data_IF_916846423270
#
_entry.id   IF_916846423270
#
_cell.length_a   1.000
_cell.length_b   1.000
_cell.length_c   1.000
_cell.angle_alpha   90.00
_cell.angle_beta   90.00
_cell.angle_gamma   90.00
#
_symmetry.space_group_name_H-M   'P 1'
#
loop_
_entity.id
_entity.type
_entity.pdbx_description
1 polymer ?
#
# COMPACT_ATOMS: atom_id res chain seq x y z
N UNK A 1 20.24 17.10 -9.64
CA UNK A 1 18.99 17.66 -9.17
C UNK A 1 18.27 16.09 -8.82
N UNK A 2 17.66 16.32 -7.58
CA UNK A 2 17.06 15.23 -6.99
C UNK A 2 15.64 14.68 -8.23
N UNK A 3 15.53 14.24 -9.13
CA UNK A 3 14.40 13.81 -9.94
C UNK A 3 13.03 13.62 -8.93
N UNK A 4 12.25 14.49 -9.71
CA UNK A 4 10.61 15.12 -8.96
C UNK A 4 10.18 13.33 -8.40
N UNK A 5 10.18 12.89 -7.82
CA UNK A 5 9.51 11.90 -6.96
C UNK A 5 8.30 11.53 -7.89
N UNK A 6 7.98 10.99 -8.74
CA UNK A 6 6.74 10.55 -9.25
C UNK A 6 5.62 10.11 -8.31
N UNK A 7 4.31 11.17 -8.35
CA UNK A 7 3.22 10.58 -7.14
C UNK A 7 2.79 9.50 -8.43
N UNK A 8 2.49 8.61 -6.73
CA UNK A 8 1.91 7.19 -6.97
C UNK A 8 0.40 7.79 -7.31
N UNK A 9 -0.32 6.33 -8.07
CA UNK A 9 -1.89 6.85 -7.72
C UNK A 9 -2.43 5.68 -6.90
N UNK A 10 -3.32 5.87 -6.30
CA UNK A 10 -4.10 5.07 -5.22
C UNK A 10 -5.41 4.96 -5.37
N UNK A 11 -6.43 3.89 -5.41
CA UNK A 11 -8.11 4.17 -5.34
C UNK A 11 -8.48 5.16 -3.81
N UNK A 12 -8.28 4.77 -2.81
CA UNK A 12 -8.83 5.07 -2.05
C UNK A 12 -7.54 5.08 -0.79
N UNK A 13 -7.99 6.27 0.17
CA UNK A 13 -7.41 5.94 1.80
C UNK A 13 -7.95 4.79 2.67
N UNK A 14 -6.80 4.15 3.40
CA UNK A 14 -7.41 3.22 4.00
C UNK A 14 -8.15 3.32 4.97
N UNK A 15 -9.43 2.87 5.55
CA UNK A 15 -9.77 3.21 6.45
C UNK A 15 -9.83 2.72 8.03
N UNK A 16 -8.89 1.30 8.12
CA UNK A 16 -7.91 1.41 9.17
C UNK A 16 -6.42 1.22 8.90
N UNK A 17 -6.07 2.25 9.42
CA UNK A 17 -4.61 2.88 9.98
C UNK A 17 -3.37 2.13 10.57
N UNK A 18 -4.32 1.17 11.46
CA UNK A 18 -2.86 0.60 12.95
C UNK A 18 -3.81 -0.95 12.91
N UNK A 19 -2.77 -1.66 12.82
CA UNK A 19 -3.02 -3.28 13.11
C UNK A 19 -2.02 -3.46 13.93
N UNK A 20 -2.04 -4.67 15.51
CA UNK A 20 -1.42 -4.63 16.52
C UNK A 20 -1.97 -6.64 17.11
N UNK A 21 -0.88 -6.59 17.24
CA UNK A 21 -1.30 -8.03 18.03
C UNK A 21 -2.45 -8.19 19.18
N UNK A 22 -3.04 -8.91 19.54
CA UNK A 22 -4.20 -8.85 20.89
C UNK A 22 -3.39 -9.56 22.09
N UNK A 23 -3.74 -8.73 23.45
CA UNK A 23 -3.28 -8.71 24.35
C UNK A 23 -1.54 -7.67 25.03
N UNK A 24 -1.67 -7.26 24.05
CA UNK A 24 -0.07 -6.57 24.19
C UNK A 24 -0.54 -4.87 24.02
N UNK A 25 -0.38 -3.81 25.14
CA UNK A 25 -0.27 -2.45 24.80
C UNK A 25 0.26 -2.05 23.94
N UNK A 26 -0.42 -1.07 23.04
CA UNK A 26 0.64 -0.11 21.93
C UNK A 26 1.81 0.73 22.18
N UNK A 27 1.45 0.60 23.66
CA UNK A 27 2.84 1.43 24.43
C UNK A 27 4.24 0.65 24.06
N UNK A 28 4.06 -0.49 24.46
CA UNK A 28 5.12 -1.75 24.82
C UNK A 28 5.28 -2.16 23.08
N UNK A 29 4.73 -1.85 21.91
CA UNK A 29 4.72 -2.25 20.68
C UNK A 29 5.86 -1.45 19.62
N UNK A 30 6.85 -2.15 19.34
CA UNK A 30 7.62 -1.66 18.12
C UNK A 30 6.58 -1.71 16.95
N UNK A 31 6.94 -0.66 15.59
CA UNK A 31 6.05 -0.34 14.94
C UNK A 31 6.59 -0.68 13.44
N UNK A 32 5.79 -1.15 12.38
CA UNK A 32 6.74 -1.55 11.27
C UNK A 32 5.71 -0.21 10.36
N UNK A 33 5.73 0.51 9.64
CA UNK A 33 5.37 1.28 9.28
C UNK A 33 5.32 0.72 7.15
N UNK A 34 3.97 0.81 6.95
CA UNK A 34 3.64 0.40 5.58
C UNK A 34 2.76 1.35 5.22
N UNK A 35 3.53 1.90 3.78
CA UNK A 35 3.43 3.28 2.81
C UNK A 35 1.81 2.92 2.53
N UNK A 36 1.18 4.01 2.20
CA UNK A 36 -0.14 3.71 1.60
C UNK A 36 -0.85 3.36 -0.07
N UNK A 37 0.85 4.02 -0.91
CA UNK A 37 0.93 2.83 -2.33
C UNK A 37 1.70 1.73 -1.83
N UNK A 38 2.15 1.24 -0.66
CA UNK A 38 2.49 -0.32 -0.47
C UNK A 38 1.68 -1.03 -0.01
N UNK A 39 0.72 -0.61 0.49
CA UNK A 39 -1.01 -0.92 1.29
C UNK A 39 -1.73 -1.26 -0.02
N UNK A 40 -1.75 -0.21 -1.12
CA UNK A 40 -2.16 -0.06 -2.49
C UNK A 40 -2.07 -1.58 -3.13
N UNK A 41 -0.58 -1.75 -3.19
CA UNK A 41 -0.10 -2.68 -3.94
C UNK A 41 -0.41 -4.08 -3.66
N UNK A 42 -0.42 -4.11 -2.20
CA UNK A 42 -0.89 -5.55 -1.49
C UNK A 42 -2.67 -5.70 -1.97
N UNK A 43 -3.25 -4.55 -1.88
CA UNK A 43 -4.66 -4.67 -2.18
C UNK A 43 -5.16 -5.34 -3.92
N UNK A 44 -4.17 -4.78 -4.74
CA UNK A 44 -4.61 -4.82 -5.94
C UNK A 44 -3.63 -6.28 -6.56
N UNK A 45 -2.67 -6.45 -5.75
CA UNK A 45 -2.01 -7.85 -6.26
C UNK A 45 -2.48 -9.30 -5.32
N UNK A 46 -2.92 -8.99 -4.44
CA UNK A 46 -2.92 -9.65 -3.50
C UNK A 46 -4.55 -9.78 -2.97
N UNK A 47 -5.18 -9.37 -3.11
CA UNK A 47 -6.89 -9.30 -2.62
C UNK A 47 -7.90 -9.14 -4.51
N UNK A 48 -7.27 -7.99 -5.11
CA UNK A 48 -8.11 -7.91 -6.44
C UNK A 48 -7.42 -8.74 -7.80
N UNK A 49 -6.38 -9.68 -7.43
CA UNK A 49 -5.96 -10.67 -8.56
C UNK A 49 -5.39 -9.71 -9.20
N UNK A 50 -4.73 -8.83 -9.46
CA UNK A 50 -4.51 -8.14 -10.60
C UNK A 50 -2.91 -8.40 -10.95
N UNK A 51 -2.95 -8.94 -12.37
CA UNK A 51 -1.34 -8.60 -13.12
C UNK A 51 -0.64 -7.81 -12.83
N UNK A 52 1.04 -8.10 -12.10
CA UNK A 52 1.64 -7.33 -11.90
C UNK A 52 1.82 -5.99 -13.16
N UNK A 53 1.58 -5.89 -14.15
CA UNK A 53 1.45 -4.92 -15.11
C UNK A 53 0.45 -4.06 -14.71
N UNK A 54 -0.98 -4.76 -14.93
CA UNK A 54 -1.80 -3.35 -14.80
C UNK A 54 -2.19 -2.87 -13.75
N UNK A 55 -1.84 -3.35 -12.34
CA UNK A 55 -1.73 -2.80 -11.12
C UNK A 55 -0.24 -1.67 -11.00
N UNK A 56 0.49 -1.72 -11.96
CA UNK A 56 1.84 -1.12 -12.62
C UNK A 56 0.88 0.57 -13.01
N UNK A 57 0.30 0.12 -14.23
CA UNK A 57 -0.66 0.94 -14.91
C UNK A 57 -1.23 1.79 -13.82
N UNK A 58 -2.30 1.01 -13.02
CA UNK A 58 -3.47 2.27 -12.25
C UNK A 58 -2.46 2.99 -11.02
N UNK A 59 -1.12 1.96 -10.38
CA UNK A 59 -0.34 3.09 -9.70
C UNK A 59 0.45 4.52 -10.86
N UNK A 60 0.34 4.10 -12.48
CA UNK A 60 1.29 5.45 -12.53
C UNK A 60 2.52 4.90 -12.65
N UNK A 61 3.11 3.74 -12.55
CA UNK A 61 4.53 3.75 -12.62
C UNK A 61 5.23 2.19 -13.56
N UNK A 62 6.26 1.99 -13.40
CA UNK A 62 6.93 1.15 -14.52
C UNK A 62 6.37 0.03 -13.65
N UNK A 63 6.35 -1.55 -14.44
CA UNK A 63 6.12 -2.98 -13.74
C UNK A 63 7.53 -3.16 -12.53
N UNK A 64 8.42 -3.01 -13.41
CA UNK A 64 9.55 -3.31 -12.18
C UNK A 64 9.42 -2.56 -10.59
N UNK A 65 8.92 -1.28 -10.93
CA UNK A 65 8.88 -0.40 -10.03
C UNK A 65 7.88 -0.71 -8.92
N UNK A 66 6.61 -1.48 -9.29
CA UNK A 66 5.68 -1.85 -8.84
C UNK A 66 5.53 -3.15 -8.02
N UNK A 67 6.49 -3.74 -8.97
CA UNK A 67 7.18 -5.36 -8.02
C UNK A 67 7.75 -4.87 -6.86
N UNK A 68 8.83 -3.93 -7.21
CA UNK A 68 9.91 -3.64 -5.73
C UNK A 68 9.01 -3.14 -4.49
N UNK A 69 7.80 -2.15 -4.83
CA UNK A 69 6.49 -1.85 -3.71
C UNK A 69 5.94 -2.80 -3.20
N UNK A 70 5.43 -3.67 -4.25
CA UNK A 70 4.98 -5.19 -3.66
C UNK A 70 5.96 -6.50 -2.59
N UNK A 71 6.90 -6.24 -3.29
CA UNK A 71 8.34 -6.84 -2.38
C UNK A 71 8.71 -6.23 -1.02
N UNK A 72 8.30 -4.75 -1.17
CA UNK A 72 8.41 -3.85 0.33
C UNK A 72 7.48 -4.11 0.96
N UNK A 73 6.56 -4.24 0.41
CA UNK A 73 5.05 -4.10 1.80
C UNK A 73 5.13 -6.01 1.90
N UNK A 74 5.34 -6.72 1.37
CA UNK A 74 5.39 -8.25 1.61
C UNK A 74 5.90 -8.15 2.93
N UNK A 75 7.20 -7.64 2.56
CA UNK A 75 8.41 -8.09 3.60
C UNK A 75 8.11 -6.92 5.01
N UNK A 76 7.28 -5.64 5.10
CA UNK A 76 6.95 -5.30 5.97
C UNK A 76 5.99 -6.21 7.09
N UNK A 77 4.77 -6.23 6.30
CA UNK A 77 3.89 -7.57 6.99
C UNK A 77 4.49 -8.50 6.94
N UNK A 78 5.20 -9.19 6.22
CA UNK A 78 5.75 -10.80 7.31
C UNK A 78 6.71 -9.93 8.85
N UNK A 79 7.60 -9.11 8.17
CA UNK A 79 7.93 -8.35 9.77
C UNK A 79 7.29 -8.25 10.65
N UNK A 80 5.97 -7.43 10.52
CA UNK A 80 5.22 -7.63 11.60
C UNK A 80 4.78 -8.56 12.06
N UNK A 81 4.35 -9.36 11.63
CA UNK A 81 3.61 -10.70 11.73
C UNK A 81 4.48 -11.65 12.69
N UNK A 82 5.28 -11.53 12.05
CA UNK A 82 6.47 -12.93 12.27
C UNK A 82 6.91 -12.15 13.67
N UNK A 83 7.75 -11.13 13.87
CA UNK A 83 8.07 -10.24 15.13
C UNK A 83 7.31 -9.54 16.35
N UNK A 84 5.82 -9.75 15.55
CA UNK A 84 4.61 -9.22 16.78
C UNK A 84 4.91 -7.89 17.45
N UNK A 85 5.00 -7.11 15.67
CA UNK A 85 5.15 -5.71 15.77
C UNK A 85 3.45 -5.01 15.42
N UNK A 86 3.37 -3.99 16.17
CA UNK A 86 2.42 -3.09 15.43
C UNK A 86 2.54 -2.45 14.07
N UNK A 87 1.37 -2.83 12.82
CA UNK A 87 1.76 -2.52 11.78
C UNK A 87 0.44 -0.69 11.48
N UNK A 88 1.30 0.21 11.28
CA UNK A 88 1.22 1.08 10.93
C UNK A 88 1.03 2.05 9.17
N UNK A 89 -0.31 2.08 8.88
CA UNK A 89 -0.49 2.58 7.51
C UNK A 89 -0.12 4.11 7.62
N UNK A 90 0.84 4.47 7.45
CA UNK A 90 1.28 5.99 7.10
C UNK A 90 2.23 6.13 6.10
N UNK A 91 2.18 7.94 5.27
CA UNK A 91 3.46 8.37 4.57
C UNK A 91 3.28 8.07 3.01
N UNK A 92 4.68 8.19 2.22
CA UNK A 92 4.60 7.50 1.18
C UNK A 92 3.84 8.89 0.24
N UNK A 93 4.67 8.71 -0.87
CA UNK A 93 4.49 10.35 -2.34
C UNK A 93 3.52 9.49 -3.06
N UNK A 94 2.00 10.05 -2.63
CA UNK A 94 0.84 9.13 -3.40
C UNK A 94 -0.13 10.30 -3.58
N UNK A 95 -0.86 9.82 -4.95
CA UNK A 95 -2.32 11.40 -5.27
C UNK A 95 -3.37 10.11 -5.19
N UNK A 96 -4.37 10.39 -4.20
CA UNK A 96 -5.60 9.61 -4.63
C UNK A 96 -6.46 9.97 -6.28
N UNK A 97 -6.72 9.36 -6.83
CA UNK A 97 -7.52 9.02 -8.22
C UNK A 97 -8.80 8.52 -7.60
N UNK A 98 -9.70 9.73 -7.44
CA UNK A 98 -11.09 9.16 -7.39
C UNK A 98 -10.93 9.10 -9.35
N UNK A 99 -11.61 7.36 -9.15
CA UNK A 99 -12.24 7.32 -10.36
C UNK A 99 -13.90 8.47 -10.70
N UNK A 100 -13.68 9.10 -11.92
CA UNK A 100 -15.24 9.20 -11.98
C UNK A 100 -16.45 8.08 -12.03
N UNK A 101 -17.29 7.80 -11.21
CA UNK A 101 -18.41 7.02 -11.68
C UNK A 101 -18.72 7.33 -12.89
N UNK A 102 -18.37 6.07 -13.71
CA UNK A 102 -18.93 5.95 -14.98
C UNK A 102 -20.09 5.81 -14.84
N UNK A 103 -21.19 7.02 -15.54
CA UNK A 103 -22.24 6.83 -15.61
C UNK A 103 -22.73 6.11 -16.79
N UNK A 104 -23.33 4.86 -15.74
CA UNK A 104 -23.17 3.74 -17.02
C UNK A 104 -24.61 4.87 -17.87
N UNK A 105 -24.97 5.66 -19.00
CA UNK A 105 -25.62 5.01 -20.11
C UNK A 105 -25.65 3.48 -19.91
N UNK A 106 -27.07 2.72 -19.88
CA UNK A 106 -28.00 2.50 -21.25
C UNK A 106 -29.00 1.54 -19.81
#
# INVERSE_FOLDING_TARGET
MPRPRKCRYISAMPRVIFFKPAGIPMTRLDKVSLTVDEFEALRWADIEDLRHSEAAEKMGVSRPTFTRILARAHQKVATALVSGKALRINGGNYRVVERPVTAGRS
#
